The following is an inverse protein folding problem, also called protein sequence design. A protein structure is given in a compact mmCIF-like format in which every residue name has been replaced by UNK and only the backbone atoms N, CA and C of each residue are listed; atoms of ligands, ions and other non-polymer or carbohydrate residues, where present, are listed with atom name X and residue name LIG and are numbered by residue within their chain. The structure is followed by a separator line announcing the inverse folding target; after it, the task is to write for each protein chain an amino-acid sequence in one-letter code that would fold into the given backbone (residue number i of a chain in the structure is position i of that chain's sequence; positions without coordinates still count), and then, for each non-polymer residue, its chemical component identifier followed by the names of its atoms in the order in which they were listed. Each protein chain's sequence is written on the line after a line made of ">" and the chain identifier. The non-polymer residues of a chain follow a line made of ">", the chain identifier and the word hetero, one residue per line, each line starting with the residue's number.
data_IF_527855899145
#
_entry.id   IF_527855899145
#
_cell.length_a   1.000
_cell.length_b   1.000
_cell.length_c   1.000
_cell.angle_alpha   90.00
_cell.angle_beta   90.00
_cell.angle_gamma   90.00
#
_symmetry.space_group_name_H-M   'P 1'
#
loop_
_entity.id
_entity.type
_entity.pdbx_description
1 polymer ?
#
# COMPACT_ATOMS: atom_id res chain seq x y z
N UNK A 1 33.82 -46.69 40.26
CA UNK A 1 33.33 -46.97 38.34
C UNK A 1 32.07 -45.53 38.34
N UNK A 2 32.66 -44.56 38.12
CA UNK A 2 31.87 -42.98 37.95
C UNK A 2 32.18 -41.96 37.03
N UNK A 3 33.22 -41.86 36.56
CA UNK A 3 34.32 -40.71 35.59
C UNK A 3 33.51 -40.63 34.45
N UNK A 4 32.82 -41.52 33.57
CA UNK A 4 32.37 -41.49 32.32
C UNK A 4 30.95 -40.38 31.95
N UNK A 5 29.93 -40.39 33.06
CA UNK A 5 28.67 -40.33 32.64
C UNK A 5 29.26 -38.59 32.52
N UNK A 6 29.96 -37.57 32.48
CA UNK A 6 30.37 -35.94 32.56
C UNK A 6 30.24 -35.72 30.68
N UNK A 7 30.98 -37.01 29.86
CA UNK A 7 31.03 -36.27 28.75
C UNK A 7 30.42 -36.71 27.66
N UNK A 8 29.23 -38.12 28.18
CA UNK A 8 27.99 -38.43 27.44
C UNK A 8 27.00 -36.61 27.63
N UNK A 9 26.78 -36.20 28.82
CA UNK A 9 25.94 -34.77 29.07
C UNK A 9 26.43 -34.05 28.14
N UNK A 10 27.95 -33.95 27.83
CA UNK A 10 27.92 -32.90 26.95
C UNK A 10 28.05 -33.08 25.73
N UNK A 11 28.05 -34.32 25.06
CA UNK A 11 28.04 -34.42 23.59
C UNK A 11 26.68 -34.09 23.35
N UNK A 12 25.93 -35.11 24.21
CA UNK A 12 23.92 -34.95 24.19
C UNK A 12 23.93 -33.17 24.26
N UNK A 13 24.06 -32.27 25.21
CA UNK A 13 23.74 -30.97 25.04
C UNK A 13 24.19 -30.44 24.06
N UNK A 14 25.42 -30.48 23.20
CA UNK A 14 26.22 -30.26 22.03
C UNK A 14 25.40 -30.28 21.22
N UNK A 15 24.69 -31.66 21.03
CA UNK A 15 23.97 -32.51 19.68
C UNK A 15 22.57 -31.56 19.46
N UNK A 16 21.81 -31.43 20.96
CA UNK A 16 20.77 -31.04 21.09
C UNK A 16 20.87 -29.64 20.43
N UNK A 17 21.54 -28.57 20.86
CA UNK A 17 22.08 -27.56 20.12
C UNK A 17 22.29 -27.11 18.94
N UNK A 18 22.94 -28.56 18.27
CA UNK A 18 22.76 -28.23 16.80
C UNK A 18 21.28 -28.41 16.36
N UNK A 19 20.81 -29.75 16.86
CA UNK A 19 19.33 -30.20 16.18
C UNK A 19 18.83 -28.84 16.29
N UNK A 20 19.00 -28.13 17.82
CA UNK A 20 17.66 -26.79 17.59
C UNK A 20 18.31 -25.74 16.92
N UNK A 21 19.40 -25.29 16.89
CA UNK A 21 19.61 -24.75 15.57
C UNK A 21 19.29 -25.00 14.60
N UNK A 22 19.34 -26.23 13.83
CA UNK A 22 18.73 -26.50 12.85
C UNK A 22 17.39 -26.58 12.67
N UNK A 23 16.84 -26.97 13.38
CA UNK A 23 15.44 -27.11 13.74
C UNK A 23 14.85 -25.70 13.37
N UNK A 24 15.67 -24.74 14.63
CA UNK A 24 15.34 -23.19 14.45
C UNK A 24 15.27 -22.73 12.56
N UNK A 25 16.31 -22.87 11.85
CA UNK A 25 16.13 -22.81 10.46
C UNK A 25 15.10 -23.41 9.40
N UNK A 26 14.51 -24.13 9.98
CA UNK A 26 13.43 -25.25 9.03
C UNK A 26 12.20 -24.45 9.96
N UNK A 27 12.01 -24.08 10.79
CA UNK A 27 10.45 -23.56 12.26
C UNK A 27 11.01 -21.70 11.94
N UNK A 28 11.14 -21.17 11.52
CA UNK A 28 11.47 -19.60 11.94
C UNK A 28 9.63 -19.04 12.02
N UNK A 29 9.70 -19.49 13.28
CA UNK A 29 8.39 -18.53 13.26
C UNK A 29 8.51 -17.23 14.59
N UNK A 30 8.54 -16.09 13.42
CA UNK A 30 8.93 -14.62 14.26
C UNK A 30 8.00 -14.27 15.19
N UNK A 31 8.18 -14.79 16.62
CA UNK A 31 6.97 -14.49 17.61
C UNK A 31 7.00 -12.20 18.06
N UNK A 32 6.12 -11.86 17.09
CA UNK A 32 5.57 -10.31 17.43
C UNK A 32 5.44 -10.12 18.63
N UNK A 33 6.19 -9.82 19.37
CA UNK A 33 6.00 -9.12 20.74
C UNK A 33 5.30 -7.92 20.94
N UNK A 34 5.23 -6.92 19.49
CA UNK A 34 4.30 -5.45 19.65
C UNK A 34 2.77 -6.13 20.41
N UNK A 35 2.02 -4.86 20.90
CA UNK A 35 0.97 -5.22 21.85
C UNK A 35 -0.38 -5.42 20.17
N UNK A 36 0.62 -4.94 18.84
CA UNK A 36 -0.43 -4.34 17.48
C UNK A 36 -0.30 -5.71 16.67
N UNK A 37 0.80 -6.26 16.88
CA UNK A 37 1.69 -7.43 15.98
C UNK A 37 1.88 -7.16 14.91
N UNK A 38 2.64 -5.77 15.04
CA UNK A 38 2.92 -5.27 13.70
C UNK A 38 3.52 -5.21 12.99
N UNK A 39 4.82 -6.53 13.36
CA UNK A 39 5.67 -7.12 12.56
C UNK A 39 4.84 -8.43 11.90
N UNK A 40 3.65 -8.61 12.32
CA UNK A 40 3.31 -9.92 11.47
C UNK A 40 2.47 -9.21 10.58
N UNK A 41 2.32 -10.34 9.42
CA UNK A 41 1.64 -10.19 8.35
C UNK A 41 -0.04 -10.74 8.67
N UNK A 42 -0.89 -9.45 8.24
CA UNK A 42 -2.84 -9.95 8.91
C UNK A 42 -2.90 -10.83 7.96
N UNK A 43 -3.92 -11.43 8.31
CA UNK A 43 -5.01 -12.57 8.13
C UNK A 43 -5.27 -12.33 6.68
N UNK A 44 -5.54 -10.89 6.40
CA UNK A 44 -6.02 -10.84 4.82
C UNK A 44 -4.46 -10.80 4.00
N UNK A 45 -3.57 -10.30 4.04
CA UNK A 45 -2.59 -10.45 3.53
C UNK A 45 -2.16 -12.07 3.06
N UNK A 46 -1.85 -12.72 4.14
CA UNK A 46 -1.62 -14.02 4.73
C UNK A 46 -2.73 -15.03 3.44
N UNK A 47 -4.21 -14.67 3.38
CA UNK A 47 -4.75 -15.12 2.57
C UNK A 47 -4.53 -14.79 0.91
N UNK A 48 -4.42 -13.23 0.69
CA UNK A 48 -4.01 -12.62 -0.48
C UNK A 48 -2.71 -13.49 -1.35
N UNK A 49 -1.32 -13.98 -0.47
CA UNK A 49 -0.60 -14.78 -0.85
C UNK A 49 -0.41 -16.35 -0.98
N UNK A 50 -1.50 -16.84 -0.10
CA UNK A 50 -2.09 -18.28 -0.26
C UNK A 50 -2.90 -18.55 -1.29
N UNK A 51 -3.63 -17.62 -1.67
CA UNK A 51 -4.47 -18.01 -2.47
C UNK A 51 -4.18 -17.63 -3.74
N UNK A 52 -3.12 -16.93 -4.39
CA UNK A 52 -2.25 -16.32 -5.67
C UNK A 52 -1.32 -17.86 -5.89
N UNK A 53 -1.34 -17.97 -7.38
CA UNK A 53 -0.91 -18.93 -7.97
C UNK A 53 0.21 -18.26 -9.12
N UNK A 54 0.14 -17.16 -9.45
CA UNK A 54 0.97 -16.15 -10.44
C UNK A 54 2.07 -16.01 -9.59
N UNK A 55 3.21 -16.31 -10.47
CA UNK A 55 4.29 -15.35 -10.03
C UNK A 55 4.11 -14.06 -10.04
N UNK A 56 5.30 -13.75 -8.94
CA UNK A 56 5.18 -12.04 -8.15
C UNK A 56 6.67 -11.77 -8.58
N UNK A 57 6.83 -10.52 -9.01
CA UNK A 57 8.03 -9.94 -9.64
C UNK A 57 8.34 -8.68 -8.75
N UNK A 58 8.90 -8.68 -7.28
CA UNK A 58 9.01 -7.07 -7.02
C UNK A 58 10.22 -5.99 -7.07
N UNK A 59 10.49 -5.50 -7.44
CA UNK A 59 12.05 -4.81 -7.92
C UNK A 59 11.66 -3.42 -6.60
N UNK A 60 12.71 -3.49 -5.96
CA UNK A 60 12.66 -2.14 -5.35
C UNK A 60 13.84 -1.41 -5.41
N UNK A 61 13.42 0.10 -5.67
CA UNK A 61 14.61 0.87 -6.03
C UNK A 61 15.32 1.66 -5.01
N UNK A 62 15.37 0.76 -3.47
CA UNK A 62 16.26 1.71 -2.65
C UNK A 62 17.72 0.85 -2.40
N UNK A 63 17.82 0.97 -2.93
CA UNK A 63 19.40 0.07 -2.84
C UNK A 63 20.99 1.09 -2.71
N UNK A 64 21.68 0.80 -2.43
CA UNK A 64 23.57 1.55 -2.73
C UNK A 64 23.22 1.69 -1.63
N UNK A 65 23.70 3.55 -1.51
CA UNK A 65 24.36 4.62 -0.77
C UNK A 65 23.24 5.37 -0.22
N UNK A 66 22.63 4.57 0.73
CA UNK A 66 21.33 5.66 1.55
C UNK A 66 21.13 6.22 2.58
N UNK A 67 21.04 7.74 2.91
CA UNK A 67 21.08 8.06 4.11
C UNK A 67 20.12 7.69 5.32
N UNK A 68 20.80 7.27 6.54
CA UNK A 68 20.09 6.61 7.68
C UNK A 68 18.60 6.45 7.85
N UNK A 69 17.64 7.28 7.74
CA UNK A 69 16.48 7.06 7.69
C UNK A 69 16.13 6.30 6.59
N UNK A 70 16.26 6.23 5.09
CA UNK A 70 15.97 5.51 3.68
C UNK A 70 16.50 3.63 4.32
N UNK A 71 17.82 3.79 4.90
CA UNK A 71 18.81 2.55 5.41
C UNK A 71 17.32 2.01 6.69
N UNK A 72 16.79 2.20 7.07
CA UNK A 72 15.66 1.64 8.05
C UNK A 72 14.53 1.59 6.94
N UNK A 73 14.11 2.26 6.14
CA UNK A 73 12.72 2.20 5.24
C UNK A 73 13.42 0.84 4.78
N UNK A 74 14.44 1.00 3.89
CA UNK A 74 15.05 -0.49 3.17
C UNK A 74 15.02 -1.61 3.79
N UNK A 75 15.57 -1.44 4.93
CA UNK A 75 15.64 -2.82 6.25
C UNK A 75 13.76 -3.26 6.47
N UNK A 76 13.16 -1.73 6.51
CA UNK A 76 11.32 -2.69 6.46
C UNK A 76 10.60 -2.62 5.36
N UNK A 77 11.14 -2.59 4.59
CA UNK A 77 10.89 -3.66 3.14
C UNK A 77 11.64 -4.40 3.03
N UNK A 78 12.43 -5.12 3.21
CA UNK A 78 13.46 -5.94 3.28
C UNK A 78 12.99 -7.33 4.14
N UNK A 79 12.73 -6.58 4.85
CA UNK A 79 11.83 -7.75 6.46
C UNK A 79 10.37 -8.23 5.78
N UNK A 80 9.60 -7.34 5.32
CA UNK A 80 8.48 -7.24 4.82
C UNK A 80 8.10 -8.43 3.73
N UNK A 81 8.91 -8.60 2.55
CA UNK A 81 9.10 -8.67 1.25
C UNK A 81 9.41 -9.99 1.74
N UNK A 82 10.69 -10.52 2.48
CA UNK A 82 11.20 -11.77 3.09
C UNK A 82 9.94 -12.72 3.81
N UNK A 83 9.06 -11.70 4.57
CA UNK A 83 7.80 -12.44 4.87
C UNK A 83 6.49 -12.78 3.48
N UNK A 84 6.30 -12.00 2.60
CA UNK A 84 5.63 -12.17 1.61
C UNK A 84 6.03 -13.39 0.88
N UNK A 85 7.18 -13.41 1.37
CA UNK A 85 8.12 -14.63 0.26
C UNK A 85 8.03 -16.02 0.86
N UNK A 86 7.64 -15.81 1.90
CA UNK A 86 7.64 -17.29 2.76
C UNK A 86 6.37 -17.61 2.82
N UNK A 87 5.96 -16.92 2.94
CA UNK A 87 4.17 -16.88 2.87
C UNK A 87 3.28 -17.33 1.68
N UNK A 88 3.88 -16.88 0.53
CA UNK A 88 3.37 -17.46 -0.72
C UNK A 88 3.59 -18.65 -0.98
N UNK A 89 2.61 -18.82 -2.14
CA UNK A 89 2.21 -20.31 -2.61
C UNK A 89 3.34 -20.10 -3.89
N UNK A 90 2.84 -18.92 -4.52
CA UNK A 90 3.46 -18.88 -5.83
C UNK A 90 4.99 -18.39 -5.61
N UNK A 91 5.89 -18.41 -6.42
CA UNK A 91 7.31 -17.86 -6.76
C UNK A 91 7.20 -16.09 -6.64
N UNK A 92 7.92 -15.86 -5.47
CA UNK A 92 8.29 -14.83 -5.37
C UNK A 92 9.85 -14.07 -5.82
N UNK A 93 9.99 -13.46 -6.83
CA UNK A 93 11.41 -13.01 -7.13
C UNK A 93 11.27 -11.50 -6.37
N UNK A 94 12.44 -11.22 -5.50
CA UNK A 94 12.58 -10.09 -4.69
C UNK A 94 14.19 -9.36 -5.83
N UNK A 95 14.05 -8.48 -6.72
CA UNK A 95 14.81 -7.96 -6.94
C UNK A 95 15.14 -6.03 -6.22
N UNK A 96 16.31 -5.85 -5.58
CA UNK A 96 16.86 -4.80 -5.33
C UNK A 96 17.90 -4.02 -5.85
N UNK A 97 17.54 -2.61 -6.62
CA UNK A 97 18.64 -2.24 -7.22
C UNK A 97 18.46 -0.19 -7.02
N UNK A 98 19.93 0.40 -7.47
CA UNK A 98 20.15 1.56 -7.64
C UNK A 98 20.22 1.90 -9.08
N UNK A 99 18.75 2.40 -9.43
CA UNK A 99 18.76 2.89 -10.46
C UNK A 99 19.63 3.73 -11.37
N UNK A 100 19.95 4.61 -10.34
CA UNK A 100 21.08 5.49 -10.62
C UNK A 100 22.80 5.37 -10.23
N UNK A 101 23.11 3.82 -10.34
CA UNK A 101 24.39 3.76 -9.65
C UNK A 101 25.36 3.80 -10.83
N UNK A 102 26.28 4.35 -11.06
CA UNK A 102 27.32 4.15 -12.15
C UNK A 102 26.89 5.35 -13.21
N UNK A 103 25.82 5.82 -13.20
CA UNK A 103 25.16 7.10 -14.28
C UNK A 103 25.64 8.47 -14.08
N UNK A 104 25.94 8.94 -15.20
CA UNK A 104 26.65 10.53 -14.68
C UNK A 104 25.01 11.65 -14.85
N UNK A 105 25.50 12.51 -14.71
CA UNK A 105 24.15 13.56 -13.95
C UNK A 105 23.27 13.70 -14.84
N UNK A 106 23.62 13.56 -16.47
CA UNK A 106 22.63 13.62 -17.12
C UNK A 106 21.64 12.58 -17.65
N UNK A 107 22.50 11.48 -17.46
CA UNK A 107 22.00 10.07 -17.43
C UNK A 107 21.01 9.88 -16.35
N UNK A 108 21.21 10.19 -15.06
CA UNK A 108 20.25 10.44 -13.87
C UNK A 108 18.95 11.25 -14.25
N UNK A 109 18.89 11.88 -14.81
CA UNK A 109 18.12 13.18 -14.99
C UNK A 109 17.18 12.58 -16.00
N UNK A 110 17.67 11.82 -16.85
CA UNK A 110 16.80 11.03 -18.39
C UNK A 110 15.91 10.02 -17.68
N UNK A 111 16.72 8.76 -16.55
CA UNK A 111 16.12 7.74 -15.97
C UNK A 111 15.04 8.40 -14.90
N UNK A 112 15.25 9.60 -14.07
CA UNK A 112 14.30 9.86 -13.30
C UNK A 112 13.30 10.28 -13.81
N UNK A 113 13.37 10.93 -15.24
CA UNK A 113 12.21 11.73 -15.79
C UNK A 113 11.22 9.98 -16.39
N UNK A 114 12.22 9.15 -17.11
CA UNK A 114 11.34 8.56 -17.53
C UNK A 114 11.01 7.18 -16.14
N UNK A 115 11.09 7.22 -15.08
CA UNK A 115 10.65 6.59 -13.99
C UNK A 115 9.41 7.74 -13.69
N UNK A 116 9.10 8.91 -13.96
CA UNK A 116 8.52 9.82 -12.80
C UNK A 116 7.18 9.16 -14.27
N UNK A 117 7.08 9.66 -15.67
CA UNK A 117 6.07 8.65 -16.57
C UNK A 117 5.33 7.65 -15.82
N UNK A 118 6.41 6.60 -15.04
CA UNK A 118 5.66 5.24 -14.86
C UNK A 118 5.05 5.51 -13.32
N UNK A 119 4.86 6.93 -12.81
CA UNK A 119 4.12 6.83 -11.53
C UNK A 119 5.21 6.81 -10.68
N UNK A 120 7.21 7.15 -10.38
CA UNK A 120 7.97 6.52 -10.06
C UNK A 120 8.65 7.94 -9.49
N UNK A 121 8.36 8.42 -8.20
CA UNK A 121 9.21 9.63 -8.09
C UNK A 121 10.51 9.57 -6.96
N UNK A 122 11.35 10.33 -7.60
CA UNK A 122 12.65 10.32 -6.98
C UNK A 122 12.33 11.61 -5.64
N UNK A 123 13.51 11.74 -5.03
CA UNK A 123 13.27 12.95 -3.77
C UNK A 123 14.79 12.92 -3.60
N UNK A 124 15.00 13.90 -3.23
CA UNK A 124 16.81 14.90 -2.98
C UNK A 124 16.52 14.96 -1.61
N UNK A 125 17.46 14.80 -1.19
CA UNK A 125 18.02 14.15 0.83
C UNK A 125 19.03 14.89 0.94
N UNK A 126 19.40 15.32 2.09
CA UNK A 126 21.17 15.57 2.33
C UNK A 126 21.20 13.95 2.97
N UNK A 127 22.81 13.83 2.60
CA UNK A 127 23.16 12.89 3.22
C UNK A 127 25.04 13.58 4.35
N UNK A 128 24.82 13.46 5.65
CA UNK A 128 25.80 13.69 6.04
C UNK A 128 26.78 12.68 5.92
N UNK A 129 28.07 13.26 5.42
CA UNK A 129 29.49 12.41 5.60
C UNK A 129 30.37 12.88 6.55
N UNK A 130 31.65 12.64 6.22
CA UNK A 130 32.38 12.64 7.29
C UNK A 130 33.54 14.06 6.44
N UNK A 131 33.34 14.36 5.19
CA UNK A 131 33.84 15.45 4.52
C UNK A 131 32.36 16.95 4.61
N UNK A 132 31.94 16.45 5.24
CA UNK A 132 30.24 17.31 4.71
C UNK A 132 29.55 17.01 4.33
N UNK A 133 27.94 17.45 4.03
CA UNK A 133 26.37 17.65 3.69
C UNK A 133 26.56 17.61 2.07
N UNK A 134 26.65 16.07 1.37
CA UNK A 134 26.44 15.43 -0.03
C UNK A 134 24.91 15.71 -0.22
N UNK A 135 24.31 16.20 -0.94
CA UNK A 135 22.77 16.16 -1.25
C UNK A 135 23.05 14.88 -2.55
N UNK A 136 22.02 13.63 -2.00
CA UNK A 136 21.69 12.25 -2.67
C UNK A 136 20.45 12.31 -3.14
N UNK A 137 19.77 11.86 -4.46
CA UNK A 137 19.05 11.30 -5.11
C UNK A 137 18.29 9.95 -4.90
N UNK A 138 17.59 9.40 -3.93
CA UNK A 138 16.80 8.53 -3.77
C UNK A 138 15.76 8.37 -4.30
N UNK A 139 15.15 7.29 -4.59
CA UNK A 139 14.08 6.17 -5.56
C UNK A 139 13.50 5.70 -4.27
N UNK A 140 12.33 5.82 -3.53
CA UNK A 140 11.28 5.32 -2.52
C UNK A 140 10.34 4.73 -3.40
N UNK A 141 10.89 3.90 -4.04
CA UNK A 141 9.54 3.39 -4.83
C UNK A 141 9.97 1.85 -5.02
N UNK A 142 8.63 0.89 -5.24
CA UNK A 142 9.09 -0.28 -5.90
C UNK A 142 7.83 -0.89 -6.81
N UNK A 143 8.70 -1.58 -7.72
CA UNK A 143 7.43 -2.08 -8.84
C UNK A 143 6.81 -3.48 -8.57
N UNK A 144 5.53 -3.54 -8.55
CA UNK A 144 5.02 -5.10 -8.37
C UNK A 144 4.64 -5.70 -9.58
N UNK A 145 5.23 -6.47 -10.00
CA UNK A 145 4.93 -7.02 -11.93
C UNK A 145 4.58 -8.61 -11.34
N UNK A 146 3.03 -9.25 -11.90
CA UNK A 146 2.25 -10.35 -12.28
C UNK A 146 1.71 -10.57 -13.96
N UNK A 147 2.17 -11.51 -14.31
CA UNK A 147 1.88 -11.78 -15.87
C UNK A 147 2.16 -10.18 -16.51
N UNK A 148 3.19 -10.01 -16.90
CA UNK A 148 3.37 -8.94 -17.74
C UNK A 148 2.72 -7.45 -17.07
N UNK A 149 1.52 -7.69 -16.16
CA UNK A 149 1.26 -6.10 -15.80
C UNK A 149 1.85 -5.51 -14.66
N UNK A 150 2.43 -4.37 -14.17
CA UNK A 150 3.05 -3.17 -13.50
C UNK A 150 2.52 -2.44 -12.72
N UNK A 151 2.88 -2.48 -11.47
CA UNK A 151 2.35 -1.36 -10.49
C UNK A 151 3.02 -1.00 -9.85
N UNK A 152 3.50 0.56 -9.89
CA UNK A 152 4.07 1.11 -8.83
C UNK A 152 3.67 1.55 -7.40
N UNK A 153 4.94 1.14 -6.50
CA UNK A 153 4.29 1.18 -5.16
C UNK A 153 5.22 2.54 -4.39
N UNK A 154 4.26 3.25 -4.36
CA UNK A 154 4.85 4.65 -3.60
C UNK A 154 5.58 4.32 -2.01
N UNK A 155 6.90 4.28 -1.28
CA UNK A 155 7.49 3.44 -0.06
C UNK A 155 7.51 4.90 0.63
N UNK A 156 7.64 5.96 0.36
CA UNK A 156 7.33 7.06 1.06
C UNK A 156 6.37 7.87 0.66
N UNK A 157 5.93 7.92 2.11
CA UNK A 157 4.49 8.52 2.04
C UNK A 157 4.65 9.99 2.68
N UNK A 158 4.08 10.77 1.86
CA UNK A 158 3.93 12.39 2.87
C UNK A 158 2.78 12.81 3.75
N UNK A 159 2.61 11.84 4.53
CA UNK A 159 1.46 12.04 5.33
C UNK A 159 1.35 13.38 6.35
N UNK A 160 2.11 14.21 6.59
CA UNK A 160 2.28 15.57 7.25
C UNK A 160 3.58 16.38 6.28
N UNK A 161 2.23 17.68 5.43
CA UNK A 161 3.48 18.43 4.79
C UNK A 161 4.14 19.47 5.46
N UNK A 162 4.00 19.46 7.12
CA UNK A 162 4.26 20.31 7.79
C UNK A 162 5.54 19.61 9.08
N UNK A 163 5.16 18.18 8.82
CA UNK A 163 6.19 17.34 9.77
C UNK A 163 7.37 16.80 8.94
N UNK A 164 8.23 16.83 9.81
CA UNK A 164 9.70 15.96 9.80
C UNK A 164 10.34 15.21 9.05
N UNK A 165 10.80 15.21 8.01
CA UNK A 165 11.10 14.08 7.13
C UNK A 165 11.28 12.63 7.78
N UNK A 166 11.93 12.41 9.02
CA UNK A 166 12.16 11.29 9.87
C UNK A 166 10.96 10.97 9.62
N UNK A 167 9.63 11.74 10.46
CA UNK A 167 8.36 11.40 10.70
C UNK A 167 7.66 10.48 9.78
N UNK A 168 8.09 10.94 8.58
CA UNK A 168 7.19 10.69 6.89
C UNK A 168 7.80 9.55 6.56
N UNK A 169 9.09 9.18 7.17
CA UNK A 169 10.05 7.83 6.97
C UNK A 169 8.90 6.74 8.01
N UNK A 170 8.93 6.85 9.34
CA UNK A 170 8.77 6.09 10.17
C UNK A 170 7.02 5.60 9.73
N UNK A 171 6.13 6.58 9.40
CA UNK A 171 4.44 6.64 9.11
C UNK A 171 4.76 5.41 7.92
N UNK A 172 5.53 5.79 6.94
CA UNK A 172 5.76 4.91 5.64
C UNK A 172 5.88 3.28 5.99
N UNK A 173 7.33 3.06 6.74
CA UNK A 173 7.29 2.12 7.52
C UNK A 173 6.20 1.38 8.07
N UNK A 174 5.78 1.79 8.97
CA UNK A 174 4.01 1.35 9.82
C UNK A 174 2.95 0.93 8.12
N UNK A 175 3.21 1.63 7.47
CA UNK A 175 2.00 1.54 6.28
C UNK A 175 2.52 0.65 5.42
N UNK A 176 3.86 -0.25 5.34
CA UNK A 176 4.22 -0.67 4.33
C UNK A 176 3.51 -1.79 4.09
N UNK A 177 2.70 -2.57 5.14
CA UNK A 177 2.18 -4.04 4.41
C UNK A 177 1.32 -3.42 4.13
N UNK A 178 -0.08 -3.02 3.98
CA UNK A 178 -1.04 -2.54 3.52
C UNK A 178 -0.82 -1.62 2.41
N UNK A 179 0.33 -0.65 2.41
CA UNK A 179 0.89 -0.27 0.62
C UNK A 179 0.74 -0.98 0.13
N UNK A 180 2.04 -2.57 0.08
CA UNK A 180 2.10 -3.64 -0.55
C UNK A 180 0.74 -4.31 -1.02
N UNK A 181 0.39 -4.69 0.15
CA UNK A 181 -0.98 -5.67 -0.08
C UNK A 181 -1.89 -5.27 -1.10
N UNK A 182 -2.05 -4.01 -0.97
CA UNK A 182 -3.39 -3.22 -1.38
C UNK A 182 -2.92 -3.11 -3.54
N UNK A 183 -1.47 -2.98 -3.36
CA UNK A 183 -0.90 -2.74 -4.64
C UNK A 183 -1.16 -4.29 -5.44
N UNK A 184 -0.48 -5.30 -4.55
CA UNK A 184 -0.59 -6.80 -5.50
C UNK A 184 -2.00 -7.19 -5.06
N UNK A 185 -3.01 -6.68 -4.84
CA UNK A 185 -4.33 -6.80 -5.00
C UNK A 185 -4.67 -6.47 -6.44
N UNK A 186 -3.94 -5.28 -6.28
CA UNK A 186 -4.68 -4.47 -8.07
C UNK A 186 -4.01 -4.81 -9.01
N UNK A 187 -2.88 -5.58 -9.12
CA UNK A 187 -2.30 -6.12 -10.05
C UNK A 187 -2.24 -7.50 -10.67
N UNK A 188 -2.94 -8.62 -9.23
CA UNK A 188 -3.20 -9.64 -9.70
C UNK A 188 -4.27 -9.59 -10.12
N UNK A 189 -5.60 -8.55 -9.62
CA UNK A 189 -7.22 -8.53 -10.22
C UNK A 189 -7.28 -7.33 -11.02
N UNK A 190 -6.66 -6.93 -11.48
CA UNK A 190 -6.74 -5.56 -12.59
C UNK A 190 -7.77 -4.76 -11.76
N UNK A 191 -8.41 -4.90 -10.66
CA UNK A 191 -9.46 -4.72 -9.89
C UNK A 191 -9.10 -3.49 -8.96
N UNK A 192 -9.32 -1.62 -9.56
CA UNK A 192 -9.42 -0.74 -9.05
C UNK A 192 -11.08 -0.75 -8.59
N UNK A 193 -11.47 -0.78 -7.43
CA UNK A 193 -12.94 -0.46 -7.45
C UNK A 193 -13.18 0.67 -7.62
N UNK A 194 -14.61 0.61 -8.25
CA UNK A 194 -15.50 1.80 -8.66
C UNK A 194 -15.62 1.99 -7.33
N UNK A 195 -15.89 3.87 -7.31
CA UNK A 195 -16.42 4.59 -6.44
C UNK A 195 -16.97 5.89 -7.17
N UNK A 196 -18.73 6.21 -7.03
CA UNK A 196 -18.92 6.97 -7.61
C UNK A 196 -20.02 7.58 -6.76
N UNK A 197 -20.21 8.71 -6.71
CA UNK A 197 -20.62 10.14 -6.24
C UNK A 197 -21.40 10.37 -6.83
N UNK A 198 -23.16 10.09 -6.47
CA UNK A 198 -24.45 10.97 -7.08
C UNK A 198 -24.58 12.12 -7.44
N UNK A 199 -24.64 12.47 -8.72
CA UNK A 199 -25.23 14.01 -9.00
C UNK A 199 -26.62 14.04 -9.35
N UNK A 200 -27.51 13.48 -9.56
CA UNK A 200 -29.15 13.43 -9.81
C UNK A 200 -30.35 14.06 -9.11
N UNK A 201 -29.84 14.74 -7.71
CA UNK A 201 -30.93 15.21 -6.56
C UNK A 201 -29.86 16.69 -6.22
N UNK A 202 -28.72 17.15 -6.77
CA UNK A 202 -28.06 18.38 -6.97
C UNK A 202 -27.40 17.89 -5.22
N UNK A 203 -26.41 17.09 -5.00
CA UNK A 203 -25.28 16.77 -4.84
C UNK A 203 -24.31 17.54 -4.66
N UNK A 204 -23.15 17.22 -3.78
CA UNK A 204 -22.23 18.00 -4.13
C UNK A 204 -21.52 18.26 -4.98
N UNK A 205 -20.83 19.76 -5.72
CA UNK A 205 -20.08 19.91 -7.20
C UNK A 205 -19.24 19.39 -6.93
N UNK A 206 -18.11 19.60 -8.04
CA UNK A 206 -16.69 18.77 -8.18
C UNK A 206 -15.82 19.69 -7.26
N UNK A 207 -15.79 20.74 -6.95
CA UNK A 207 -15.24 21.38 -6.37
C UNK A 207 -15.37 21.31 -4.63
N UNK A 208 -16.46 20.80 -4.53
CA UNK A 208 -16.70 20.88 -3.11
C UNK A 208 -16.20 19.19 -3.02
N UNK A 209 -16.25 18.50 -3.72
CA UNK A 209 -15.88 16.71 -3.70
C UNK A 209 -14.04 16.67 -4.19
N UNK A 210 -13.58 17.91 -4.53
CA UNK A 210 -12.46 17.55 -4.74
C UNK A 210 -11.08 17.26 -3.77
N UNK A 211 -10.82 17.09 -2.73
CA UNK A 211 -10.06 16.53 -2.04
C UNK A 211 -10.29 15.19 -1.72
N UNK A 212 -11.83 15.03 -1.71
CA UNK A 212 -12.14 13.73 -0.80
C UNK A 212 -11.89 12.54 -2.40
N UNK A 213 -12.18 13.40 -3.96
CA UNK A 213 -12.53 12.77 -5.10
C UNK A 213 -10.78 12.28 -5.24
N UNK A 214 -9.59 13.31 -5.18
CA UNK A 214 -8.49 12.97 -5.23
C UNK A 214 -7.73 12.33 -4.97
N UNK A 215 -8.24 11.88 -3.15
CA UNK A 215 -7.52 11.64 -2.30
C UNK A 215 -7.95 9.89 -2.53
N UNK A 216 -9.42 9.47 -2.87
CA UNK A 216 -9.85 8.08 -3.28
C UNK A 216 -9.06 7.43 -4.92
N UNK A 217 -8.76 8.80 -5.58
CA UNK A 217 -8.61 8.18 -6.66
C UNK A 217 -7.35 7.34 -6.76
N UNK A 218 -6.56 7.52 -5.68
CA UNK A 218 -4.64 7.37 -5.27
C UNK A 218 -5.10 6.00 -5.66
N UNK A 219 -6.16 4.91 -5.29
CA UNK A 219 -6.31 3.90 -4.85
C UNK A 219 -7.87 2.78 -5.33
N UNK A 220 -8.94 3.70 -6.19
CA UNK A 220 -9.67 3.45 -6.14
C UNK A 220 -9.84 4.41 -7.74
N UNK A 221 -11.36 3.86 -8.67
CA UNK A 221 -11.83 4.64 -10.23
C UNK A 221 -12.52 5.56 -9.22
N UNK A 222 -12.66 6.29 -9.44
CA UNK A 222 -13.51 7.73 -8.82
C UNK A 222 -14.41 8.49 -9.97
N UNK A 223 -15.72 8.43 -9.96
CA UNK A 223 -16.58 8.74 -11.15
C UNK A 223 -17.44 9.73 -10.50
N UNK A 224 -18.44 10.43 -11.19
CA UNK A 224 -19.82 10.47 -11.41
C UNK A 224 -20.73 9.49 -11.46
N UNK A 225 -22.06 9.39 -10.56
CA UNK A 225 -22.93 8.69 -11.08
C UNK A 225 -24.02 9.35 -10.72
N UNK A 226 -24.93 9.65 -12.46
CA UNK A 226 -26.24 10.03 -12.64
C UNK A 226 -27.40 9.16 -13.13
N UNK A 227 -28.16 8.98 -11.37
CA UNK A 227 -29.00 7.95 -11.19
C UNK A 227 -30.04 7.92 -12.30
N UNK A 228 -30.57 8.79 -13.04
CA UNK A 228 -31.67 8.84 -14.12
C UNK A 228 -30.74 8.22 -15.46
N UNK A 229 -29.56 8.15 -15.32
CA UNK A 229 -29.13 7.72 -16.73
C UNK A 229 -27.62 6.34 -16.62
N UNK A 230 -27.95 6.54 -15.86
CA UNK A 230 -27.02 4.81 -15.83
C UNK A 230 -27.58 3.52 -15.33
N UNK A 231 -26.79 2.71 -16.41
CA UNK A 231 -27.52 1.72 -16.96
C UNK A 231 -27.24 0.70 -15.90
N UNK A 232 -27.87 -0.25 -15.88
CA UNK A 232 -27.47 -1.87 -14.75
C UNK A 232 -25.85 -2.13 -15.42
N UNK A 233 -25.46 -2.10 -16.48
CA UNK A 233 -24.64 -2.42 -16.58
C UNK A 233 -23.20 -1.80 -15.45
N UNK A 234 -23.71 -0.45 -15.65
CA UNK A 234 -22.80 0.62 -15.04
C UNK A 234 -22.90 0.16 -13.19
N UNK A 235 -24.18 0.34 -12.87
CA UNK A 235 -24.13 -0.13 -11.44
C UNK A 235 -23.87 -1.27 -11.01
N UNK A 236 -23.61 -2.39 -12.19
CA UNK A 236 -22.79 -3.34 -11.70
C UNK A 236 -21.42 -3.52 -11.73
N UNK A 237 -20.61 -2.61 -12.76
CA UNK A 237 -19.57 -2.23 -12.20
C UNK A 237 -19.39 -1.34 -10.91
N UNK A 238 -19.93 -0.81 -10.26
CA UNK A 238 -19.71 0.17 -9.23
C UNK A 238 -19.66 -1.17 -7.92
N UNK A 239 -18.88 -0.43 -7.10
CA UNK A 239 -18.33 -1.01 -6.08
C UNK A 239 -19.14 -0.05 -4.77
N UNK A 240 -19.26 0.77 -5.00
CA UNK A 240 -19.07 2.31 -4.00
C UNK A 240 -19.97 3.13 -4.56
N UNK A 241 -21.14 3.90 -3.63
CA UNK A 241 -22.20 5.05 -4.67
C UNK A 241 -22.00 5.53 -2.76
N UNK A 242 -21.40 6.73 -3.08
CA UNK A 242 -21.42 7.74 -1.90
C UNK A 242 -22.83 9.15 -2.38
N UNK A 243 -23.32 9.50 -1.59
CA UNK A 243 -24.06 9.95 -2.13
C UNK A 243 -24.23 11.55 -0.79
N UNK A 244 -23.69 12.41 -1.32
CA UNK A 244 -23.48 13.95 -0.49
C UNK A 244 -24.31 14.35 -0.32
N UNK A 245 -25.16 15.10 0.83
CA UNK A 245 -25.63 16.49 0.84
C UNK A 245 -27.12 16.29 -0.37
N UNK A 246 -27.79 15.27 -0.56
CA UNK A 246 -28.72 15.07 -1.65
C UNK A 246 -29.48 16.51 -0.73
N UNK A 247 -30.22 17.76 -2.10
CA UNK A 247 -31.08 18.28 -1.73
C UNK A 247 -32.09 18.19 -2.44
N UNK A 248 -32.40 17.00 -2.83
CA UNK A 248 -33.89 16.94 -4.02
C UNK A 248 -34.00 15.69 -3.25
N UNK A 249 -35.43 15.12 -3.23
CA UNK A 249 -36.45 14.20 -2.63
C UNK A 249 -35.85 12.94 -3.94
N UNK A 250 -35.32 11.80 -3.86
CA UNK A 250 -34.98 10.45 -4.86
C UNK A 250 -36.38 10.49 -5.09
N UNK A 251 -36.80 9.96 -6.92
CA UNK A 251 -37.78 9.54 -7.17
C UNK A 251 -38.12 7.53 -7.30
N UNK A 252 -38.68 6.97 -7.35
CA UNK A 252 -38.94 5.33 -6.87
C UNK A 252 -37.84 5.14 -7.93
N UNK A 253 -37.79 5.53 -9.07
CA UNK A 253 -36.88 4.81 -10.83
C UNK A 253 -35.26 4.79 -9.60
N UNK A 254 -35.04 5.78 -9.45
CA UNK A 254 -33.87 6.29 -8.50
C UNK A 254 -33.36 5.48 -7.27
N UNK A 255 -34.52 5.27 -6.35
CA UNK A 255 -35.05 4.40 -5.07
C UNK A 255 -34.51 2.89 -5.66
N UNK A 256 -35.12 2.80 -6.70
CA UNK A 256 -35.27 1.07 -7.26
C UNK A 256 -33.69 1.33 -7.90
N UNK A 257 -32.95 1.72 -8.20
CA UNK A 257 -31.68 1.76 -8.63
C UNK A 257 -30.44 1.48 -7.65
N UNK A 258 -30.99 2.57 -6.94
CA UNK A 258 -30.10 2.29 -5.27
C UNK A 258 -30.31 0.94 -4.70
N UNK A 259 -31.75 0.55 -4.83
CA UNK A 259 -31.97 -1.09 -3.85
C UNK A 259 -31.50 -2.12 -4.89
N UNK A 260 -31.41 -1.62 -5.69
CA UNK A 260 -31.05 -3.20 -6.65
C UNK A 260 -29.50 -2.93 -6.53
N UNK A 261 -28.67 -1.87 -6.61
CA UNK A 261 -27.22 -1.77 -6.07
C UNK A 261 -26.99 -2.52 -4.90
N UNK A 262 -27.57 -1.83 -3.80
CA UNK A 262 -27.21 -2.97 -2.59
C UNK A 262 -27.79 -4.29 -2.54
N UNK A 263 -28.66 -4.89 -2.98
CA UNK A 263 -29.26 -6.33 -3.06
C UNK A 263 -28.65 -6.59 -3.95
N UNK A 264 -27.25 -6.11 -4.53
CA UNK A 264 -25.75 -7.14 -5.82
C UNK A 264 -25.00 -6.63 -4.81
N UNK A 265 -24.64 -6.36 -3.68
CA UNK A 265 -23.73 -6.44 -2.35
C UNK A 265 -22.58 -5.15 -2.99
N UNK A 266 -23.40 -4.37 -3.34
CA UNK A 266 -23.30 -2.72 -3.22
C UNK A 266 -23.31 -2.08 -2.30
N UNK A 267 -22.02 -1.40 -2.24
CA UNK A 267 -21.70 -0.16 -0.86
C UNK A 267 -22.32 0.91 -0.54
N UNK A 268 -23.49 1.36 0.22
CA UNK A 268 -23.95 3.24 -0.06
C UNK A 268 -23.24 3.85 1.28
N UNK A 269 -22.66 4.64 0.98
CA UNK A 269 -22.36 6.28 2.17
C UNK A 269 -23.57 6.87 1.77
N UNK A 270 -24.47 7.31 2.96
CA UNK A 270 -24.68 8.37 2.74
C UNK A 270 -24.26 9.42 3.68
N UNK A 271 -24.01 10.92 3.16
CA UNK A 271 -23.54 12.17 4.19
C UNK A 271 -24.73 13.13 3.87
N UNK A 272 -25.39 12.56 4.95
CA UNK A 272 -27.05 13.49 5.09
C UNK A 272 -26.95 14.50 6.23
N UNK A 273 -27.34 15.75 5.82
CA UNK A 273 -27.20 17.12 6.98
C UNK A 273 -28.59 17.09 7.47
N UNK A 274 -28.71 17.21 8.92
CA UNK A 274 -29.99 17.28 9.19
C UNK A 274 -29.79 18.55 9.65
N UNK A 275 -29.15 19.14 9.72
CA UNK A 275 -29.48 20.85 10.27
C UNK A 275 -29.34 22.03 8.59
N UNK A 276 -29.86 22.75 8.09
CA UNK A 276 -29.99 23.21 6.83
C UNK A 276 -28.88 24.63 7.40
N UNK A 277 -28.02 24.86 8.09
CA UNK A 277 -27.21 26.17 8.83
C UNK A 277 -26.02 26.02 7.75
N UNK A 278 -26.54 26.35 6.62
CA UNK A 278 -25.65 27.21 5.47
C UNK A 278 -25.56 28.53 5.68
N UNK A 279 -23.90 28.78 5.25
CA UNK A 279 -23.38 30.26 5.99
C UNK A 279 -24.34 31.03 5.19
N UNK A 280 -24.81 30.95 4.39
CA UNK A 280 -26.18 31.89 3.66
C UNK A 280 -26.86 32.09 4.87
N UNK A 281 -27.68 31.45 5.47
CA UNK A 281 -28.25 31.23 6.37
C UNK A 281 -28.26 32.02 7.20
N UNK A 282 -27.09 32.23 7.85
CA UNK A 282 -26.60 32.74 9.06
C UNK A 282 -25.90 35.13 8.81
N UNK A 283 -26.71 35.09 7.29
CA UNK A 283 -26.87 36.23 6.57
C UNK A 283 -27.87 37.33 6.51
N UNK A 284 -28.98 36.72 7.44
CA UNK A 284 -30.26 37.33 7.44
C UNK A 284 -30.41 37.04 9.02
#
# INVERSE_FOLDING_TARGET
>A
MAKNKKWINSVVFITALVLLNVAGNYFFHRFDFTADKRFTLSEKTKTLLTKNRKPITITVFLDGQLPPAFKRLQTGVKDLLSDFKAYSTAEVKLVYVDPLAGLTVEEQDTVIYNMAQDGIEATRTALKTESGTIEKIVVPAAVIEVDGKQMPVKLLQNFNVAGGYEENINRSIENLEYTFTSNLKKVLNGYNPRIGFTESNDELTDLELEDARVTLANNYIVGRVNLNTITKEGLDKLNMMIIAKPKKTFTETEKYKINYFVMNGGRVLWSIDQNNADLENLRT
#
